data_IF_448100953527
#
_entry.id   IF_448100953527
#
_cell.length_a   1.000
_cell.length_b   1.000
_cell.length_c   1.000
_cell.angle_alpha   90.00
_cell.angle_beta   90.00
_cell.angle_gamma   90.00
#
_symmetry.space_group_name_H-M   'P 1'
#
loop_
_entity.id
_entity.type
_entity.pdbx_description
1 polymer ?
#
# COMPACT_ATOMS: atom_id res chain seq x y z
N UNK A 1 -23.03 -31.56 65.60
CA UNK A 1 -22.85 -31.67 63.93
C UNK A 1 -23.31 -30.11 63.96
N UNK A 2 -21.58 -29.97 62.67
CA UNK A 2 -21.54 -28.23 62.64
C UNK A 2 -21.54 -28.36 61.13
N UNK A 3 -22.43 -27.96 60.15
CA UNK A 3 -22.19 -27.79 58.66
C UNK A 3 -21.54 -26.17 58.75
N UNK A 4 -20.46 -26.46 58.15
CA UNK A 4 -19.67 -25.21 57.72
C UNK A 4 -20.00 -24.89 55.92
N UNK A 5 -20.24 -23.51 55.92
CA UNK A 5 -20.39 -23.58 54.03
C UNK A 5 -19.25 -23.50 53.28
N UNK A 6 -19.53 -23.80 51.67
CA UNK A 6 -18.44 -24.59 51.17
C UNK A 6 -17.89 -22.57 50.26
N UNK A 7 -16.51 -22.98 51.29
CA UNK A 7 -15.30 -21.20 50.39
C UNK A 7 -15.75 -21.96 48.97
N UNK A 8 -16.35 -20.82 48.18
CA UNK A 8 -16.16 -21.29 46.54
C UNK A 8 -14.72 -20.48 46.08
N UNK A 9 -13.97 -21.19 45.68
CA UNK A 9 -12.71 -21.14 45.66
C UNK A 9 -12.65 -20.31 44.56
N UNK A 10 -12.22 -18.99 44.60
CA UNK A 10 -11.79 -18.14 43.50
C UNK A 10 -10.47 -18.08 42.58
N UNK A 11 -9.82 -19.51 42.87
CA UNK A 11 -8.55 -19.80 41.75
C UNK A 11 -8.68 -19.71 40.80
N UNK A 12 -10.25 -20.22 40.38
CA UNK A 12 -10.37 -20.94 39.33
C UNK A 12 -10.43 -19.39 38.08
N UNK A 13 -10.59 -18.01 38.59
CA UNK A 13 -10.88 -16.97 37.79
C UNK A 13 -8.78 -15.90 37.46
N UNK A 14 -8.44 -16.55 38.42
CA UNK A 14 -6.77 -15.73 38.20
C UNK A 14 -6.34 -16.13 36.88
N UNK A 15 -6.64 -17.15 36.33
CA UNK A 15 -5.78 -17.73 34.76
C UNK A 15 -6.29 -16.75 33.43
N UNK A 16 -7.39 -16.19 33.62
CA UNK A 16 -8.09 -15.58 32.77
C UNK A 16 -7.54 -14.26 32.74
N UNK A 17 -7.17 -13.60 33.70
CA UNK A 17 -6.36 -12.78 33.71
C UNK A 17 -4.82 -12.60 32.94
N UNK A 18 -4.18 -13.88 33.11
CA UNK A 18 -2.71 -13.48 32.47
C UNK A 18 -2.59 -13.69 31.31
N UNK A 19 -4.03 -14.02 30.35
CA UNK A 19 -4.17 -14.44 28.86
C UNK A 19 -4.50 -12.73 28.58
N UNK A 20 -4.99 -12.24 29.40
CA UNK A 20 -4.88 -10.91 28.96
C UNK A 20 -4.07 -9.50 28.74
N UNK A 21 -2.69 -10.33 29.91
CA UNK A 21 -2.06 -9.34 29.84
C UNK A 21 -1.02 -9.28 28.45
N UNK A 22 -1.47 -10.18 27.97
CA UNK A 22 0.41 -10.07 26.40
C UNK A 22 0.15 -9.50 25.32
N UNK A 23 -1.35 -8.79 24.88
CA UNK A 23 -1.08 -7.89 24.04
C UNK A 23 -2.50 -6.69 23.64
N UNK A 24 -2.06 -6.28 24.67
CA UNK A 24 -2.83 -4.51 24.79
C UNK A 24 -2.38 -3.78 25.57
N UNK A 25 -0.63 -3.20 24.61
CA UNK A 25 -0.86 -1.85 24.72
C UNK A 25 -1.64 -0.91 24.25
N UNK A 26 -2.46 -0.48 25.05
CA UNK A 26 -2.87 0.72 24.62
C UNK A 26 -1.85 2.10 24.91
N UNK A 27 -1.31 2.43 24.01
CA UNK A 27 -0.37 3.85 24.17
C UNK A 27 -2.10 4.42 23.96
N UNK A 28 -1.96 5.41 24.71
CA UNK A 28 -3.00 7.12 24.26
C UNK A 28 -2.48 7.95 23.47
N UNK A 29 -2.47 7.49 22.09
CA UNK A 29 -2.42 8.41 21.12
C UNK A 29 -3.12 7.75 19.84
N UNK A 30 -4.41 7.49 19.79
CA UNK A 30 -5.90 7.98 18.86
C UNK A 30 -5.80 6.49 18.17
N UNK A 31 -5.33 5.03 18.96
CA UNK A 31 -5.27 4.19 17.95
C UNK A 31 -5.73 2.81 19.09
N UNK A 32 -6.03 1.50 17.99
CA UNK A 32 -5.54 0.17 19.25
C UNK A 32 -4.81 -0.52 18.27
N UNK A 33 -3.94 -0.84 18.31
CA UNK A 33 -2.82 -1.90 17.94
C UNK A 33 -2.65 -3.75 18.24
N UNK A 34 -2.72 -4.24 16.94
CA UNK A 34 -2.69 -5.80 17.77
C UNK A 34 -1.16 -6.31 17.25
N UNK A 35 -0.04 -6.76 18.15
CA UNK A 35 1.40 -7.06 17.88
C UNK A 35 1.09 -8.12 17.78
N UNK A 36 1.29 -8.89 16.83
CA UNK A 36 2.00 -10.40 16.69
C UNK A 36 3.04 -10.98 17.03
N UNK A 37 4.39 -10.17 16.56
CA UNK A 37 5.90 -10.33 16.80
C UNK A 37 6.31 -8.77 17.06
N UNK A 38 7.49 -8.70 17.58
CA UNK A 38 8.14 -7.64 17.62
C UNK A 38 8.15 -6.64 16.60
N UNK A 39 7.62 -5.63 16.35
CA UNK A 39 7.54 -4.85 15.50
C UNK A 39 6.93 -5.15 14.03
N UNK A 40 5.95 -6.17 14.69
CA UNK A 40 4.73 -6.81 13.27
C UNK A 40 3.16 -6.90 13.90
N UNK A 41 2.92 -5.98 13.69
CA UNK A 41 1.61 -5.36 13.86
C UNK A 41 0.36 -6.70 12.81
N UNK A 42 -0.60 -7.20 13.33
CA UNK A 42 -1.74 -7.92 12.74
C UNK A 42 -3.25 -6.81 12.57
N UNK A 43 -3.20 -5.94 13.61
CA UNK A 43 -4.01 -4.99 12.94
C UNK A 43 -3.83 -3.70 13.51
N UNK A 44 -3.64 -2.58 12.60
CA UNK A 44 -3.85 -1.16 13.72
C UNK A 44 -5.18 -0.48 13.07
N UNK A 45 -5.27 0.06 13.90
CA UNK A 45 -6.13 0.86 13.57
C UNK A 45 -5.93 2.04 14.59
N UNK A 46 -6.36 3.61 13.83
CA UNK A 46 -5.67 4.98 14.34
C UNK A 46 -7.10 5.98 13.39
N UNK A 47 -7.30 6.91 14.54
CA UNK A 47 -7.82 7.97 13.88
C UNK A 47 -7.76 9.07 13.15
N UNK A 48 -6.32 9.28 13.63
CA UNK A 48 -5.30 10.69 13.20
C UNK A 48 -4.20 10.17 12.47
N UNK A 49 -3.19 9.22 12.94
CA UNK A 49 -2.09 9.13 12.67
C UNK A 49 -1.36 8.14 13.30
N UNK A 50 -0.98 6.87 12.12
CA UNK A 50 -0.45 5.40 12.71
C UNK A 50 0.40 5.10 12.12
N UNK A 51 1.62 4.57 12.96
CA UNK A 51 3.04 4.77 12.84
C UNK A 51 3.45 3.08 12.98
N UNK A 52 3.82 2.04 11.92
CA UNK A 52 4.46 0.93 12.25
C UNK A 52 5.46 0.26 11.47
N UNK A 53 6.08 -0.14 11.80
CA UNK A 53 7.36 -0.96 11.05
C UNK A 53 6.90 -1.84 9.76
N UNK A 54 6.18 -3.04 10.43
CA UNK A 54 5.38 -4.10 10.02
C UNK A 54 3.83 -4.33 9.93
N UNK A 55 3.20 -4.29 9.12
CA UNK A 55 2.28 -4.27 8.90
C UNK A 55 1.71 -5.80 8.47
N UNK A 56 1.29 -6.99 8.91
CA UNK A 56 0.97 -8.36 8.55
C UNK A 56 -0.48 -8.92 8.73
N UNK A 57 -1.21 -8.03 8.41
CA UNK A 57 -2.76 -8.04 8.29
C UNK A 57 -3.51 -6.61 7.94
N UNK A 58 -4.10 -6.21 8.47
CA UNK A 58 -4.77 -4.80 8.36
C UNK A 58 -4.78 -3.36 8.94
N UNK A 59 -4.36 -2.36 8.17
CA UNK A 59 -4.27 -1.29 9.03
C UNK A 59 -5.13 0.11 8.61
N UNK A 60 -6.34 0.68 9.48
CA UNK A 60 -7.63 1.47 9.17
C UNK A 60 -6.81 2.90 9.59
N UNK A 61 -6.43 3.93 8.98
CA UNK A 61 -6.92 4.82 9.73
C UNK A 61 -6.67 6.21 8.59
N UNK A 62 -6.79 7.44 9.40
CA UNK A 62 -6.50 8.95 8.65
C UNK A 62 -4.99 8.89 7.51
N UNK A 63 -4.01 8.97 8.83
CA UNK A 63 -2.69 8.61 7.90
C UNK A 63 -2.21 7.34 8.20
N UNK A 64 -1.68 6.71 7.61
CA UNK A 64 -0.70 5.23 8.02
C UNK A 64 0.22 5.41 7.20
N UNK A 65 1.66 5.41 8.16
CA UNK A 65 2.72 4.72 7.71
C UNK A 65 3.42 3.42 7.73
N UNK A 66 3.48 2.60 7.25
CA UNK A 66 4.78 1.54 7.09
C UNK A 66 5.75 1.41 6.70
N UNK A 67 7.18 1.07 7.40
CA UNK A 67 8.17 0.34 6.03
C UNK A 67 7.46 -0.63 5.63
N UNK A 68 6.80 -2.07 5.82
CA UNK A 68 6.40 -3.03 5.06
C UNK A 68 4.97 -2.84 5.47
N UNK A 69 4.15 -3.62 4.34
CA UNK A 69 3.03 -4.01 4.44
C UNK A 69 3.03 -5.11 3.59
N UNK A 70 2.12 -6.29 4.54
CA UNK A 70 1.75 -7.56 3.73
C UNK A 70 0.16 -7.73 4.40
N UNK A 71 -0.70 -7.53 3.66
CA UNK A 71 -2.26 -7.33 4.24
C UNK A 71 -2.72 -6.23 3.39
N UNK A 72 -3.58 -5.51 3.87
CA UNK A 72 -4.49 -4.64 3.75
C UNK A 72 -4.32 -2.96 4.40
N UNK A 73 -4.02 -1.77 3.62
CA UNK A 73 -4.55 -0.66 4.43
C UNK A 73 -5.84 0.05 3.73
N UNK A 74 -6.22 0.89 4.31
CA UNK A 74 -6.86 1.67 4.38
C UNK A 74 -7.53 3.23 5.05
N UNK A 75 -6.67 4.35 4.08
CA UNK A 75 -7.26 5.52 4.43
C UNK A 75 -6.74 6.68 3.98
N UNK A 76 -7.17 7.72 4.81
CA UNK A 76 -7.31 9.29 3.78
C UNK A 76 -5.58 9.14 2.99
N UNK A 77 -4.30 9.27 3.27
CA UNK A 77 -2.89 8.65 3.46
C UNK A 77 -2.28 7.64 3.48
N UNK A 78 -1.91 7.00 3.01
CA UNK A 78 -1.05 5.77 2.94
C UNK A 78 0.44 5.77 2.32
N UNK A 79 0.47 5.66 3.13
CA UNK A 79 2.50 5.80 2.79
C UNK A 79 3.56 4.41 3.10
N UNK A 80 3.65 3.75 2.59
CA UNK A 80 4.49 2.62 2.51
C UNK A 80 6.15 2.05 1.89
N UNK A 81 6.80 1.62 2.39
CA UNK A 81 8.20 1.69 1.29
C UNK A 81 7.81 0.49 0.87
N UNK A 82 7.94 -0.65 1.21
CA UNK A 82 7.51 -1.61 0.44
C UNK A 82 5.47 -2.33 0.91
N UNK A 83 4.99 -2.20 -0.05
CA UNK A 83 3.64 -2.59 -0.24
C UNK A 83 3.39 -3.87 -1.27
N UNK A 84 2.88 -4.92 -0.69
CA UNK A 84 2.32 -6.18 -0.86
C UNK A 84 1.10 -6.30 -0.43
N UNK A 85 0.03 -6.22 -1.33
CA UNK A 85 -1.06 -6.52 -1.11
C UNK A 85 -2.16 -5.25 -1.09
N UNK A 86 -3.25 -4.88 -0.52
CA UNK A 86 -4.17 -3.46 -1.21
C UNK A 86 -4.31 -2.46 -0.48
N UNK A 87 -3.84 -1.41 -0.66
CA UNK A 87 -4.22 -0.08 -0.37
C UNK A 87 -5.26 0.59 -0.82
N UNK A 88 -6.24 1.03 -0.03
CA UNK A 88 -7.26 2.16 -0.05
C UNK A 88 -7.32 3.77 0.16
N UNK A 89 -6.96 4.69 -0.33
CA UNK A 89 -7.21 5.96 -0.02
C UNK A 89 -7.03 6.91 -1.10
N UNK A 90 -7.01 8.26 -0.42
CA UNK A 90 -7.26 9.42 -1.27
C UNK A 90 -6.03 9.77 -1.64
N UNK A 91 -4.62 9.34 -1.14
CA UNK A 91 -3.44 9.30 -1.39
C UNK A 91 -2.60 8.48 -1.18
N UNK A 92 -2.11 7.55 -2.02
CA UNK A 92 -1.32 6.12 -1.33
C UNK A 92 0.05 6.08 -2.23
N UNK A 93 0.98 6.07 -1.54
CA UNK A 93 2.54 6.36 -1.51
C UNK A 93 3.00 5.28 -1.33
N UNK A 94 4.17 4.98 -2.36
CA UNK A 94 4.76 3.36 -1.87
C UNK A 94 6.27 3.62 -2.80
N UNK A 95 7.23 3.34 -2.03
CA UNK A 95 8.41 3.11 -2.70
C UNK A 95 8.49 2.01 -3.65
N UNK A 96 7.82 0.80 -3.23
CA UNK A 96 7.81 -0.48 -3.94
C UNK A 96 6.20 -0.94 -3.68
N UNK A 97 5.67 -1.26 -4.97
CA UNK A 97 4.39 -1.70 -5.17
C UNK A 97 3.99 -2.77 -5.17
N UNK A 98 3.32 -3.75 -4.62
CA UNK A 98 3.11 -5.38 -5.06
C UNK A 98 1.47 -5.37 -5.04
N UNK A 99 0.44 -5.52 -6.12
CA UNK A 99 -0.74 -5.54 -5.08
C UNK A 99 -2.14 -4.72 -5.87
N UNK A 100 -2.87 -4.02 -5.50
CA UNK A 100 -3.78 -3.17 -6.07
C UNK A 100 -4.05 -1.92 -5.20
N UNK A 101 -4.08 -0.67 -6.07
CA UNK A 101 -3.98 0.14 -5.37
C UNK A 101 -5.07 1.26 -6.04
N UNK A 102 -6.07 1.76 -4.95
CA UNK A 102 -7.31 2.28 -5.24
C UNK A 102 -7.34 3.75 -4.36
N UNK A 103 -7.48 4.99 -5.32
CA UNK A 103 -7.19 5.95 -5.15
C UNK A 103 -7.61 7.76 -5.28
N UNK A 104 -7.62 8.42 -5.06
CA UNK A 104 -7.44 9.84 -6.02
C UNK A 104 -6.22 9.94 -6.43
N UNK A 105 -4.98 9.95 -5.67
CA UNK A 105 -3.64 9.60 -5.84
C UNK A 105 -2.78 8.50 -5.95
N UNK A 106 -1.98 7.52 -7.12
CA UNK A 106 -1.15 6.75 -6.34
C UNK A 106 -0.20 6.88 -7.23
N UNK A 107 0.92 6.86 -5.97
CA UNK A 107 2.29 7.37 -6.43
C UNK A 107 3.27 6.29 -5.81
N UNK A 108 4.33 5.69 -7.07
CA UNK A 108 5.16 4.71 -6.96
C UNK A 108 6.24 4.82 -7.45
N UNK A 109 7.36 4.55 -7.06
CA UNK A 109 8.99 4.32 -7.20
C UNK A 109 9.54 4.96 -6.70
N UNK A 110 10.96 4.87 -7.10
CA UNK A 110 11.93 5.19 -5.83
C UNK A 110 11.69 6.71 -5.37
N UNK A 111 11.33 7.24 -4.40
CA UNK A 111 11.89 8.32 -3.55
C UNK A 111 13.36 8.18 -3.31
N UNK A 112 13.99 9.25 -4.29
CA UNK A 112 15.45 9.26 -4.06
C UNK A 112 16.09 9.36 -2.88
N UNK A 113 16.37 8.21 -2.43
CA UNK A 113 16.95 7.89 -1.14
C UNK A 113 18.00 7.30 -1.41
N UNK A 114 19.37 8.22 -1.06
CA UNK A 114 20.48 7.89 -1.75
C UNK A 114 21.41 7.02 -0.87
N UNK A 115 21.75 6.00 -1.34
CA UNK A 115 22.91 5.00 -0.17
C UNK A 115 21.70 3.35 0.10
N UNK A 116 21.48 2.49 -0.73
CA UNK A 116 21.74 1.23 -0.54
C UNK A 116 21.63 0.66 -2.43
N UNK A 117 22.54 -0.76 -1.81
CA UNK A 117 22.90 -1.36 -3.05
C UNK A 117 21.63 -1.68 -3.77
N UNK A 118 21.24 -1.37 -5.23
CA UNK A 118 20.06 -2.03 -5.64
C UNK A 118 20.14 -3.48 -5.85
N UNK A 119 18.90 -3.67 -5.29
CA UNK A 119 18.40 -4.68 -5.70
C UNK A 119 17.16 -4.13 -6.66
N UNK A 120 17.18 -4.56 -7.86
CA UNK A 120 16.25 -4.20 -9.14
C UNK A 120 14.75 -5.18 -8.85
N UNK A 121 13.97 -4.86 -7.73
CA UNK A 121 12.86 -5.11 -7.47
C UNK A 121 12.06 -3.83 -7.69
N UNK A 122 11.37 -4.73 -9.16
CA UNK A 122 10.65 -3.78 -9.90
C UNK A 122 9.05 -4.58 -8.92
N UNK A 123 8.19 -3.05 -8.63
CA UNK A 123 6.80 -3.69 -8.52
C UNK A 123 5.77 -4.15 -9.67
N UNK A 124 5.27 -4.66 -9.08
CA UNK A 124 3.94 -5.15 -9.65
C UNK A 124 2.39 -4.97 -9.45
N UNK A 125 1.52 -4.63 -10.19
CA UNK A 125 0.26 -4.37 -9.99
C UNK A 125 -1.01 -3.72 -10.51
N UNK A 126 -2.24 -3.71 -10.40
CA UNK A 126 -2.49 -2.82 -10.85
C UNK A 126 -3.06 -1.65 -9.50
N UNK A 127 -3.49 -0.37 -10.50
CA UNK A 127 -3.55 1.42 -10.01
C UNK A 127 -4.80 1.41 -10.44
N UNK A 128 -5.85 2.03 -9.47
CA UNK A 128 -6.83 2.73 -10.33
C UNK A 128 -6.98 4.07 -9.26
N UNK A 129 -6.76 4.95 -10.29
CA UNK A 129 -6.97 6.64 -9.55
C UNK A 129 -7.13 7.34 -10.46
N UNK A 130 -7.66 8.11 -10.21
CA UNK A 130 -7.58 9.96 -10.49
C UNK A 130 -6.21 10.19 -11.53
N UNK A 131 -5.18 10.23 -10.71
CA UNK A 131 -3.86 10.27 -11.25
C UNK A 131 -3.14 8.76 -10.77
N UNK A 132 -1.85 8.23 -11.69
CA UNK A 132 -1.51 7.04 -11.16
C UNK A 132 -0.12 7.59 -11.20
N UNK A 133 0.86 7.93 -10.84
CA UNK A 133 2.31 8.33 -10.84
C UNK A 133 3.38 7.25 -10.32
N UNK A 134 4.30 7.18 -10.89
CA UNK A 134 5.40 5.08 -11.71
C UNK A 134 6.39 5.31 -12.18
N UNK A 135 7.44 5.26 -11.36
CA UNK A 135 8.88 5.34 -12.31
C UNK A 135 8.90 4.13 -12.60
N UNK A 136 9.11 2.80 -11.65
CA UNK A 136 10.03 1.48 -11.95
C UNK A 136 8.90 0.53 -11.62
N UNK A 137 7.66 0.55 -12.15
CA UNK A 137 6.87 -0.26 -11.56
C UNK A 137 5.78 -0.92 -12.91
N UNK A 138 6.04 -2.64 -13.76
CA UNK A 138 5.07 -2.50 -14.04
C UNK A 138 3.43 -3.03 -13.99
N UNK A 139 2.63 -1.84 -13.74
CA UNK A 139 1.33 -1.96 -13.27
C UNK A 139 0.21 -1.39 -14.60
N UNK A 140 -0.33 -2.53 -14.32
CA UNK A 140 -2.19 -2.17 -14.88
C UNK A 140 -2.47 -0.33 -14.65
N UNK A 141 -2.29 0.37 -14.56
CA UNK A 141 -2.84 1.65 -14.74
C UNK A 141 -4.16 2.05 -14.99
N UNK A 142 -4.92 2.34 -14.41
CA UNK A 142 -6.31 2.90 -14.84
C UNK A 142 -6.84 4.34 -14.24
N UNK A 143 -7.02 5.09 -14.69
CA UNK A 143 -7.55 6.85 -14.47
C UNK A 143 -7.90 7.53 -15.43
N UNK A 144 -7.62 8.87 -15.08
CA UNK A 144 -7.89 10.23 -15.52
C UNK A 144 -6.61 10.60 -16.51
N UNK A 145 -5.06 10.16 -15.30
CA UNK A 145 -3.97 11.16 -15.99
C UNK A 145 -3.17 9.64 -15.38
N UNK A 146 -2.52 9.05 -16.31
CA UNK A 146 -1.52 7.73 -16.29
C UNK A 146 0.13 8.44 -16.22
N UNK A 147 1.34 8.72 -15.16
CA UNK A 147 2.31 9.34 -15.63
C UNK A 147 3.65 8.09 -15.22
N UNK A 148 3.67 6.93 -16.08
CA UNK A 148 5.05 6.04 -15.63
C UNK A 148 5.15 5.28 -16.56
N UNK A 149 6.64 5.40 -16.35
CA UNK A 149 7.49 4.42 -17.85
C UNK A 149 6.78 3.59 -18.04
N UNK A 150 6.44 2.54 -17.04
CA UNK A 150 6.12 1.14 -17.53
C UNK A 150 5.04 0.85 -17.16
N UNK A 151 4.77 -0.21 -17.90
CA UNK A 151 3.52 -1.51 -17.93
C UNK A 151 2.37 -0.79 -18.41
N UNK A 152 1.16 -1.30 -18.18
CA UNK A 152 -0.23 -1.12 -19.84
C UNK A 152 -0.73 0.58 -18.74
N UNK A 153 -1.69 1.49 -19.40
CA UNK A 153 -1.60 2.94 -19.07
C UNK A 153 -2.81 3.02 -19.78
N UNK A 154 -4.60 2.72 -19.47
CA UNK A 154 -5.85 3.06 -19.76
C UNK A 154 -6.44 4.35 -18.97
N UNK A 155 -6.32 5.40 -19.47
CA UNK A 155 -6.72 6.47 -19.25
C UNK A 155 -6.91 8.24 -20.33
N UNK A 156 -7.37 8.91 -20.22
CA UNK A 156 -7.75 10.63 -20.44
C UNK A 156 -5.83 10.57 -21.27
N UNK A 157 -5.80 10.54 -20.21
CA UNK A 157 -4.17 11.43 -20.74
C UNK A 157 -3.19 10.14 -20.18
N UNK A 158 -2.17 9.57 -20.74
CA UNK A 158 -1.21 8.67 -20.77
C UNK A 158 0.58 9.48 -20.47
N UNK A 159 1.29 9.19 -19.94
CA UNK A 159 2.55 9.59 -20.27
C UNK A 159 3.47 7.97 -20.22
N UNK A 160 4.17 7.47 -20.78
CA UNK A 160 5.02 6.03 -20.21
C UNK A 160 5.51 5.81 -21.80
N UNK A 161 6.40 4.36 -21.76
CA UNK A 161 7.28 4.04 -22.91
C UNK A 161 6.15 2.32 -22.98
N UNK A 162 5.38 2.48 -23.02
CA UNK A 162 5.05 1.01 -23.44
C UNK A 162 3.16 1.28 -23.75
N UNK A 163 2.57 0.52 -23.22
CA UNK A 163 1.03 0.16 -24.21
C UNK A 163 0.20 1.01 -23.41
N UNK A 164 -0.53 2.43 -23.99
CA UNK A 164 -1.13 3.22 -23.48
C UNK A 164 -2.43 3.78 -24.40
N UNK A 165 -3.38 3.29 -23.99
CA UNK A 165 -4.83 3.78 -24.21
C UNK A 165 -5.54 4.98 -23.52
N UNK A 166 -5.89 5.78 -24.43
CA UNK A 166 -6.83 6.83 -24.07
C UNK A 166 -6.93 8.29 -25.06
N UNK A 167 -7.05 9.07 -24.81
CA UNK A 167 -7.44 10.68 -25.61
C UNK A 167 -6.22 11.01 -25.81
N UNK A 168 -4.79 11.19 -24.91
CA UNK A 168 -3.66 11.59 -25.27
C UNK A 168 -2.72 10.67 -24.73
N UNK A 169 -1.82 10.29 -25.53
CA UNK A 169 -0.12 9.26 -25.25
C UNK A 169 0.73 10.40 -25.62
N UNK A 170 1.41 10.23 -24.59
CA UNK A 170 2.63 11.12 -24.70
C UNK A 170 3.70 9.84 -24.35
N UNK A 171 5.18 9.54 -25.14
CA UNK A 171 6.17 8.68 -25.03
C UNK A 171 7.38 9.59 -24.33
N UNK A 172 8.16 8.68 -23.63
CA UNK A 172 9.56 8.68 -23.31
C UNK A 172 10.47 8.27 -23.85
N UNK A 173 11.27 8.92 -24.91
CA UNK A 173 12.25 8.68 -25.70
C UNK A 173 13.63 8.09 -25.21
N UNK A 174 13.77 7.07 -24.77
CA UNK A 174 15.12 6.18 -24.45
C UNK A 174 15.33 4.59 -24.39
N UNK A 175 13.94 3.85 -24.99
CA UNK A 175 13.75 2.94 -25.27
C UNK A 175 13.53 1.95 -26.77
N UNK A 176 14.37 1.69 -27.43
CA UNK A 176 14.23 0.73 -28.60
C UNK A 176 13.27 -0.14 -28.61
N UNK A 177 12.32 -0.75 -28.35
CA UNK A 177 11.59 -1.98 -28.37
C UNK A 177 10.37 -2.17 -28.98
N UNK A 178 10.63 -3.28 -29.67
CA UNK A 178 9.75 -4.02 -30.16
C UNK A 178 8.08 -3.87 -30.49
N UNK A 179 7.38 -3.99 -31.59
CA UNK A 179 6.18 -4.77 -32.72
C UNK A 179 5.39 -3.94 -32.10
N UNK A 180 3.95 -3.47 -32.89
CA UNK A 180 3.23 -3.81 -33.27
C UNK A 180 1.81 -2.86 -32.96
N UNK A 181 1.44 -3.12 -31.33
CA UNK A 181 0.22 -2.29 -30.90
C UNK A 181 0.63 -1.45 -30.09
N UNK A 182 1.59 -0.59 -30.04
CA UNK A 182 1.63 0.44 -29.07
C UNK A 182 0.33 1.40 -28.87
N UNK A 183 -0.41 1.68 -29.98
CA UNK A 183 -1.21 2.92 -29.62
C UNK A 183 -2.65 2.74 -30.04
N UNK A 184 -4.16 2.73 -29.55
CA UNK A 184 -5.35 2.56 -29.98
C UNK A 184 -5.82 3.97 -29.12
N UNK A 185 -6.03 5.28 -30.08
CA UNK A 185 -6.03 6.50 -29.26
C UNK A 185 -6.23 7.42 -30.89
N UNK A 186 -7.08 8.77 -30.63
CA UNK A 186 -7.20 9.49 -31.35
C UNK A 186 -6.26 11.02 -31.92
N UNK A 187 -5.32 11.11 -30.87
CA UNK A 187 -4.01 11.84 -30.87
C UNK A 187 -3.17 11.16 -30.30
N UNK A 188 -1.84 10.63 -31.59
CA UNK A 188 -1.02 10.29 -30.85
C UNK A 188 0.38 11.14 -30.67
N UNK A 189 1.03 11.32 -29.75
CA UNK A 189 2.04 12.83 -29.73
C UNK A 189 3.61 11.96 -29.76
N UNK A 190 3.27 10.53 -30.25
CA UNK A 190 4.81 10.04 -30.49
C UNK A 190 5.34 10.41 -31.81
N UNK A 191 5.73 10.96 -31.92
CA UNK A 191 6.74 11.47 -33.31
C UNK A 191 7.79 10.40 -33.30
N UNK A 192 7.52 9.24 -33.62
CA UNK A 192 8.81 8.29 -34.84
C UNK A 192 9.96 8.98 -35.38
N UNK A 193 10.48 9.74 -34.74
CA UNK A 193 12.29 9.92 -35.87
C UNK A 193 12.93 9.29 -36.18
#
# INVERSE_FOLDING_TARGET
>A
MKKRPKQFSITFLLPLLFIVNCSFWVYPEYGVRVPVADGVEALNLNLIYGKSHTIAGVSVGGFNESDSLYGAKVGVINFSKESYGVTVGLHNIAERAVGIHVGLLNETGKLKSEKTPEKETRGYGLKVAVANIGTDEYSLNIGLANLGKLGVSIGAVNMGSFLQIGLINSCFEDQKSLIGLRHFVLFNLCLDK
#
